data_IF_171273944376
#
_entry.id   IF_171273944376
#
_cell.length_a   1.000
_cell.length_b   1.000
_cell.length_c   1.000
_cell.angle_alpha   90.00
_cell.angle_beta   90.00
_cell.angle_gamma   90.00
#
_symmetry.space_group_name_H-M   'P 1'
#
loop_
_entity.id
_entity.type
_entity.pdbx_description
1 polymer ?
#
# COMPACT_ATOMS: atom_id res chain seq x y z
N UNK A 1 29.56 -17.16 -12.88
CA UNK A 1 29.40 -17.08 -11.85
C UNK A 1 27.43 -16.46 -11.89
N UNK A 2 26.88 -17.42 -12.12
CA UNK A 2 25.51 -16.56 -12.20
C UNK A 2 25.32 -15.89 -10.71
N UNK A 3 25.11 -14.27 -11.05
CA UNK A 3 24.81 -13.72 -9.99
C UNK A 3 23.15 -13.67 -10.41
N UNK A 4 22.55 -14.58 -8.86
CA UNK A 4 21.20 -15.01 -8.55
C UNK A 4 20.51 -13.50 -9.03
N UNK A 5 19.02 -13.85 -8.85
CA UNK A 5 17.76 -13.03 -9.11
C UNK A 5 17.97 -11.76 -7.82
N UNK A 6 18.44 -11.11 -8.48
CA UNK A 6 18.39 -9.65 -7.39
C UNK A 6 17.54 -8.95 -7.12
N UNK A 7 16.93 -8.88 -5.99
CA UNK A 7 15.40 -7.74 -5.68
C UNK A 7 15.68 -6.36 -5.75
N UNK A 8 15.54 -5.72 -6.15
CA UNK A 8 15.67 -4.38 -6.03
C UNK A 8 15.16 -4.18 -4.89
N UNK A 9 16.06 -3.54 -3.84
CA UNK A 9 15.29 -3.21 -2.11
C UNK A 9 15.83 -1.86 -2.37
N UNK A 10 14.67 -0.82 -2.20
CA UNK A 10 15.22 0.91 -2.04
C UNK A 10 14.36 1.03 -0.42
N UNK A 11 15.16 2.02 0.17
CA UNK A 11 14.30 1.87 1.36
C UNK A 11 12.55 2.57 1.26
N UNK A 12 12.36 3.42 0.16
CA UNK A 12 10.98 3.35 0.16
C UNK A 12 9.91 1.75 0.40
N UNK A 13 10.65 0.96 -0.40
CA UNK A 13 10.14 -0.63 -0.50
C UNK A 13 10.00 -1.08 0.87
N UNK A 14 10.99 -1.14 1.79
CA UNK A 14 11.08 -1.00 3.00
C UNK A 14 10.17 -0.77 3.75
N UNK A 15 10.12 0.50 3.45
CA UNK A 15 8.86 1.53 4.26
C UNK A 15 8.01 1.36 4.03
N UNK A 16 7.20 0.99 2.84
CA UNK A 16 6.19 0.42 2.44
C UNK A 16 5.45 -0.70 3.19
N UNK A 17 6.74 -1.81 2.91
CA UNK A 17 6.39 -3.22 3.29
C UNK A 17 6.12 -3.17 5.28
N UNK A 18 7.20 -2.67 5.96
CA UNK A 18 7.07 -2.26 7.25
C UNK A 18 5.89 -1.39 7.65
N UNK A 19 5.18 -0.59 6.91
CA UNK A 19 3.98 0.07 7.58
C UNK A 19 2.62 -0.83 7.44
N UNK A 20 3.26 -1.13 6.39
CA UNK A 20 1.87 -2.48 6.20
C UNK A 20 1.91 -3.54 6.98
N UNK A 21 3.35 -4.14 7.41
CA UNK A 21 2.97 -4.96 8.48
C UNK A 21 2.76 -4.37 9.74
N UNK A 22 3.22 -3.08 9.86
CA UNK A 22 3.15 -2.65 11.70
C UNK A 22 1.48 -2.20 11.67
N UNK A 23 0.59 -1.27 10.74
CA UNK A 23 -0.80 -1.18 10.64
C UNK A 23 -2.03 -2.98 10.34
N UNK A 24 -1.18 -3.80 9.82
CA UNK A 24 -1.56 -4.98 9.98
C UNK A 24 -1.46 -5.48 11.31
N UNK A 25 -0.28 -5.50 12.19
CA UNK A 25 -0.64 -5.83 13.31
C UNK A 25 -1.09 -5.35 14.79
N UNK A 26 -1.19 -3.61 14.40
CA UNK A 26 -2.34 -2.40 15.26
C UNK A 26 -3.64 -3.14 14.81
N UNK A 27 -3.98 -3.35 13.74
CA UNK A 27 -5.54 -3.92 13.10
C UNK A 27 -5.99 -4.87 14.01
N UNK A 28 -5.37 -5.90 13.74
CA UNK A 28 -5.35 -7.38 14.32
C UNK A 28 -5.77 -6.84 15.89
N UNK A 29 -4.75 -6.49 16.37
CA UNK A 29 -4.80 -6.47 18.19
C UNK A 29 -5.83 -5.21 18.63
N UNK A 30 -6.78 -4.40 17.76
CA UNK A 30 -7.38 -3.56 17.97
C UNK A 30 -8.69 -4.23 17.28
N UNK A 31 -8.55 -6.17 17.49
CA UNK A 31 -9.83 -6.18 16.73
C UNK A 31 -9.95 -6.23 15.83
N UNK A 32 -10.10 -5.84 14.47
CA UNK A 32 -9.90 -5.28 13.29
C UNK A 32 -11.42 -4.51 13.32
N UNK A 33 -11.69 -3.48 14.25
CA UNK A 33 -12.29 -2.69 14.44
C UNK A 33 -12.76 -1.25 13.71
N UNK A 34 -11.14 -0.93 13.15
CA UNK A 34 -11.02 0.21 11.99
C UNK A 34 -11.97 0.16 11.00
N UNK A 35 -12.67 1.26 10.58
CA UNK A 35 -13.18 1.44 9.22
C UNK A 35 -12.32 1.69 8.25
N UNK A 36 -12.83 1.53 7.13
CA UNK A 36 -12.30 2.11 5.83
C UNK A 36 -11.71 3.52 5.54
N UNK A 37 -10.74 3.55 5.35
CA UNK A 37 -10.39 5.10 5.11
C UNK A 37 -11.55 5.39 3.48
N UNK A 38 -11.62 6.62 3.69
CA UNK A 38 -12.64 6.87 2.46
C UNK A 38 -11.61 7.16 1.45
N UNK A 39 -11.77 6.30 0.24
CA UNK A 39 -10.74 6.50 -1.39
C UNK A 39 -10.09 7.73 -1.35
N UNK A 40 -10.96 8.74 -1.20
CA UNK A 40 -10.22 10.56 -2.03
C UNK A 40 -9.30 10.81 -0.74
N UNK A 41 -9.51 10.03 0.85
CA UNK A 41 -8.36 10.68 1.38
C UNK A 41 -7.23 9.82 1.70
N UNK A 42 -7.35 8.15 0.77
CA UNK A 42 -6.30 7.10 0.37
C UNK A 42 -5.70 7.75 -0.66
N UNK A 43 -6.28 8.28 -1.64
CA UNK A 43 -5.60 8.90 -2.85
C UNK A 43 -4.42 10.27 -2.24
N UNK A 44 -5.55 11.50 -1.43
CA UNK A 44 -4.39 12.60 -1.00
C UNK A 44 -3.22 12.27 -0.85
N UNK A 45 -3.23 11.34 0.43
CA UNK A 45 -2.61 10.90 1.64
C UNK A 45 -1.68 9.64 1.45
N UNK A 46 -1.75 9.17 0.95
CA UNK A 46 -1.21 7.67 0.40
C UNK A 46 -0.71 7.92 -1.10
N UNK A 47 -1.21 8.00 -2.11
CA UNK A 47 -0.97 8.12 -3.57
C UNK A 47 -0.21 9.28 -3.98
N UNK A 48 -0.70 10.47 -3.47
CA UNK A 48 -0.20 11.84 -3.51
C UNK A 48 1.28 12.01 -3.28
N UNK A 49 1.75 11.99 -1.89
CA UNK A 49 3.12 12.34 -1.37
C UNK A 49 3.93 10.97 -2.01
N UNK A 50 3.85 9.96 -2.31
CA UNK A 50 4.53 8.81 -3.15
C UNK A 50 4.65 9.23 -4.35
N UNK A 51 3.53 9.23 -5.19
CA UNK A 51 3.54 9.84 -6.42
C UNK A 51 4.30 11.35 -6.72
N UNK A 52 4.34 12.36 -6.28
CA UNK A 52 4.73 13.37 -6.58
C UNK A 52 6.18 13.11 -6.48
N UNK A 53 6.96 12.75 -5.37
CA UNK A 53 8.08 11.92 -5.39
C UNK A 53 8.87 11.03 -6.33
N UNK A 54 7.79 10.18 -6.44
CA UNK A 54 8.35 9.35 -7.42
C UNK A 54 8.37 9.84 -8.76
N UNK A 55 7.13 10.38 -9.18
CA UNK A 55 7.16 11.13 -10.55
C UNK A 55 8.38 11.80 -10.46
N UNK A 56 8.29 13.03 -9.74
CA UNK A 56 9.94 14.43 -9.78
C UNK A 56 11.12 13.34 -10.42
N UNK A 57 11.12 12.23 -9.36
CA UNK A 57 12.50 11.76 -9.48
C UNK A 57 12.34 11.14 -10.55
N UNK A 58 11.37 10.11 -11.39
CA UNK A 58 11.44 9.00 -12.94
C UNK A 58 11.37 10.46 -13.89
N UNK A 59 10.75 11.91 -13.61
CA UNK A 59 10.84 12.38 -14.61
C UNK A 59 12.48 13.22 -15.01
N UNK A 60 13.01 13.47 -13.95
CA UNK A 60 14.23 14.31 -13.71
C UNK A 60 15.44 12.94 -13.99
N UNK A 61 15.12 11.79 -14.66
CA UNK A 61 15.96 11.07 -14.91
C UNK A 61 15.90 10.39 -16.34
N UNK A 62 14.96 10.78 -16.86
CA UNK A 62 14.97 11.07 -18.33
C UNK A 62 15.61 12.03 -19.44
N UNK A 63 16.65 11.11 -19.63
CA UNK A 63 17.30 12.04 -20.87
C UNK A 63 17.00 12.67 -22.07
N UNK A 64 15.97 13.26 -21.78
CA UNK A 64 15.06 14.05 -23.11
C UNK A 64 15.68 15.64 -22.81
N UNK A 65 16.45 15.59 -23.86
CA UNK A 65 16.58 17.21 -24.48
C UNK A 65 15.72 18.23 -23.84
N UNK A 66 14.70 18.31 -24.12
CA UNK A 66 13.71 19.14 -23.78
C UNK A 66 13.31 19.08 -22.15
N UNK A 67 13.34 18.20 -21.51
CA UNK A 67 12.80 17.72 -20.28
C UNK A 67 14.32 18.11 -18.83
N UNK A 68 15.21 17.78 -19.63
CA UNK A 68 16.44 18.45 -18.78
C UNK A 68 16.65 19.77 -18.67
N UNK A 69 16.30 20.31 -19.75
CA UNK A 69 16.24 22.40 -19.43
C UNK A 69 15.09 22.67 -18.36
N UNK A 70 14.17 21.76 -18.25
CA UNK A 70 13.18 21.95 -16.96
C UNK A 70 12.67 21.65 -15.90
N UNK A 71 13.49 20.52 -16.01
CA UNK A 71 13.38 19.47 -14.47
C UNK A 71 15.07 18.94 -13.93
N UNK A 72 15.31 20.04 -13.66
CA UNK A 72 16.87 19.16 -13.07
C UNK A 72 17.21 17.75 -12.59
N UNK A 73 18.06 16.85 -12.76
CA UNK A 73 18.44 16.05 -12.51
C UNK A 73 18.01 16.11 -10.44
N UNK A 74 17.21 15.27 -10.08
CA UNK A 74 17.13 15.24 -8.69
C UNK A 74 17.07 13.53 -8.10
N UNK A 75 17.49 13.46 -7.23
CA UNK A 75 17.57 12.26 -6.18
C UNK A 75 16.31 12.77 -5.20
N UNK A 76 15.65 11.67 -4.99
CA UNK A 76 14.89 11.90 -3.39
C UNK A 76 15.78 11.54 -2.54
N UNK A 77 15.70 12.53 -1.47
CA UNK A 77 16.64 12.41 -0.11
C UNK A 77 15.57 10.99 0.88
N UNK A 78 16.55 9.82 1.52
CA UNK A 78 16.20 9.29 2.45
C UNK A 78 15.29 9.15 2.92
N UNK A 79 15.15 10.57 3.60
CA UNK A 79 14.13 11.09 4.52
C UNK A 79 12.57 10.79 4.01
N UNK A 80 12.86 11.34 2.39
CA UNK A 80 11.18 11.65 1.96
C UNK A 80 10.55 10.13 0.74
N UNK A 81 11.73 9.40 1.33
CA UNK A 81 11.71 7.89 0.39
C UNK A 81 11.55 7.37 1.29
N UNK A 82 10.94 7.22 2.82
CA UNK A 82 11.25 6.87 4.17
C UNK A 82 9.60 7.05 4.24
N UNK A 83 9.52 8.61 4.72
CA UNK A 83 8.52 9.09 4.48
C UNK A 83 6.91 9.13 3.68
N UNK A 84 7.31 9.21 2.45
CA UNK A 84 6.16 8.77 1.51
C UNK A 84 6.02 7.33 1.61
N UNK A 85 6.88 6.70 1.74
CA UNK A 85 6.88 5.36 1.57
C UNK A 85 6.02 4.79 2.62
N UNK A 86 6.36 5.14 3.67
CA UNK A 86 5.57 4.84 5.20
C UNK A 86 3.92 5.03 5.07
N UNK A 87 4.18 6.43 4.95
CA UNK A 87 2.51 7.28 3.77
C UNK A 87 1.76 6.16 3.76
N UNK A 88 2.04 5.86 2.36
CA UNK A 88 1.17 4.58 1.41
C UNK A 88 0.91 3.77 1.81
N UNK A 89 2.05 3.06 2.60
CA UNK A 89 1.78 1.32 3.30
C UNK A 89 0.85 1.70 4.23
N UNK A 90 0.75 3.02 4.89
CA UNK A 90 -0.23 3.14 6.37
C UNK A 90 -1.55 3.40 5.55
N UNK A 91 -1.45 3.97 4.58
CA UNK A 91 -3.11 4.53 3.99
C UNK A 91 -3.57 3.16 3.26
N UNK A 92 -2.53 2.54 2.25
CA UNK A 92 -3.09 1.59 1.90
C UNK A 92 -3.42 0.45 2.49
N UNK A 93 -3.09 0.12 3.74
CA UNK A 93 -3.52 -1.09 4.47
C UNK A 93 -4.10 -0.52 5.23
N UNK A 94 -4.56 1.10 5.75
CA UNK A 94 -5.84 1.20 6.29
C UNK A 94 -7.43 1.60 5.75
N UNK A 95 -6.89 1.18 4.29
CA UNK A 95 -7.98 1.33 2.86
C UNK A 95 -8.25 -0.24 2.83
N UNK A 96 -7.44 -1.01 2.41
CA UNK A 96 -7.35 -2.45 2.61
C UNK A 96 -8.40 -3.19 3.57
N UNK A 97 -7.33 -3.49 4.50
CA UNK A 97 -7.75 -4.15 5.33
C UNK A 97 -9.16 -4.26 6.22
N UNK A 98 -9.80 -3.17 6.43
CA UNK A 98 -11.44 -3.27 6.88
C UNK A 98 -11.94 -3.42 4.96
N UNK A 99 -11.84 -3.24 4.20
CA UNK A 99 -12.38 -3.51 3.00
C UNK A 99 -12.81 -5.06 2.95
N UNK A 100 -11.64 -5.90 2.97
CA UNK A 100 -11.57 -7.42 3.42
C UNK A 100 -12.08 -7.94 4.11
N UNK A 101 -11.79 -7.39 5.40
CA UNK A 101 -12.33 -7.84 6.93
C UNK A 101 -13.79 -7.94 6.47
N UNK A 102 -14.30 -6.86 6.26
CA UNK A 102 -15.91 -6.40 5.84
C UNK A 102 -16.44 -7.64 4.75
N UNK A 103 -15.71 -7.81 3.47
CA UNK A 103 -15.94 -8.67 2.57
C UNK A 103 -15.72 -10.25 2.83
N UNK A 104 -14.94 -10.90 3.94
CA UNK A 104 -14.72 -11.86 4.86
C UNK A 104 -15.54 -12.60 5.66
N UNK A 105 -15.58 -10.96 6.24
CA UNK A 105 -17.41 -11.66 7.23
C UNK A 105 -18.55 -12.17 6.29
N UNK A 106 -18.62 -11.48 5.52
CA UNK A 106 -19.71 -11.58 4.57
C UNK A 106 -19.95 -12.55 4.01
N UNK A 107 -18.70 -13.49 3.10
CA UNK A 107 -18.81 -14.55 2.70
C UNK A 107 -18.67 -15.93 3.80
N UNK A 108 -18.35 -15.68 4.84
CA UNK A 108 -17.74 -16.20 6.04
C UNK A 108 -19.98 -16.27 6.33
N UNK A 109 -20.79 -15.81 6.47
CA UNK A 109 -21.82 -15.85 7.14
C UNK A 109 -22.74 -16.35 5.75
N UNK A 110 -22.37 -15.77 4.87
CA UNK A 110 -22.88 -16.91 3.36
C UNK A 110 -22.94 -18.43 3.29
N UNK A 111 -21.77 -18.68 3.77
CA UNK A 111 -21.47 -20.20 4.02
C UNK A 111 -22.09 -20.89 5.12
N UNK A 112 -21.89 -19.94 6.02
CA UNK A 112 -22.24 -20.84 7.01
C UNK A 112 -23.91 -21.12 7.22
N UNK A 113 -24.68 -20.15 6.25
CA UNK A 113 -26.39 -20.20 6.27
C UNK A 113 -26.39 -21.34 5.18
N UNK A 114 -25.43 -21.72 4.01
CA UNK A 114 -25.55 -22.47 3.18
C UNK A 114 -25.64 -24.10 3.78
N UNK A 115 -24.25 -24.26 5.00
CA UNK A 115 -24.39 -25.58 5.35
C UNK A 115 -24.96 -25.57 6.82
N UNK A 116 -25.58 -25.06 7.23
CA UNK A 116 -26.93 -24.97 8.11
C UNK A 116 -28.07 -25.64 7.10
N UNK A 117 -28.58 -25.14 5.93
CA UNK A 117 -29.54 -25.72 4.83
C UNK A 117 -29.33 -27.20 4.69
N UNK A 118 -28.61 -27.55 4.19
CA UNK A 118 -28.11 -28.67 3.60
C UNK A 118 -27.84 -29.58 4.58
N UNK A 119 -27.48 -29.56 5.78
CA UNK A 119 -27.39 -30.43 6.99
C UNK A 119 -28.79 -30.66 7.46
N UNK A 120 -30.02 -29.64 7.16
CA UNK A 120 -31.28 -29.84 7.55
C UNK A 120 -32.14 -30.12 6.82
N UNK A 121 -31.79 -30.75 5.40
CA UNK A 121 -32.30 -31.42 4.66
C UNK A 121 -32.32 -32.58 3.95
N UNK A 122 -30.97 -33.23 4.86
CA UNK A 122 -30.73 -34.80 5.21
C UNK A 122 -31.72 -35.27 6.95
#
# INVERSE_FOLDING_TARGET
ETVGYKVALCERDIAIYAAILLFGVTFGLTGRRFKSLHWMLWILIGLGPIGLDGFSQLFSQFDWEWLSTLVPYRESTPFLRVLTGALFGIATAWFAYPNIEESMSETRQYYVKKFAVNQGSE
#
